data_IF_520397228944
#
_entry.id   IF_520397228944
#
_cell.length_a   1.000
_cell.length_b   1.000
_cell.length_c   1.000
_cell.angle_alpha   90.00
_cell.angle_beta   90.00
_cell.angle_gamma   90.00
#
_symmetry.space_group_name_H-M   'P 1'
#
loop_
_entity.id
_entity.type
_entity.pdbx_description
1 polymer ?
#
# COMPACT_ATOMS: atom_id res chain seq x y z
N UNK A 1 31.69 21.55 19.88
CA UNK A 1 32.13 21.91 18.73
C UNK A 1 32.74 20.94 18.31
N UNK A 2 32.58 19.82 17.49
CA UNK A 2 33.38 19.12 16.50
C UNK A 2 32.72 18.76 15.57
N UNK A 3 33.36 19.14 14.01
CA UNK A 3 33.09 19.08 12.82
C UNK A 3 32.72 17.80 12.21
N UNK A 4 31.54 17.74 11.98
CA UNK A 4 31.22 16.18 10.94
C UNK A 4 30.85 16.84 9.53
N UNK A 5 32.29 16.86 9.14
CA UNK A 5 32.87 17.03 7.46
C UNK A 5 32.90 15.74 7.09
N UNK A 6 31.54 15.36 7.22
CA UNK A 6 31.73 13.33 6.47
C UNK A 6 31.33 14.12 4.59
N UNK A 7 31.85 14.19 3.55
CA UNK A 7 31.64 13.89 2.09
C UNK A 7 30.53 13.20 1.61
N UNK A 8 29.15 13.76 2.34
CA UNK A 8 27.81 12.93 1.90
C UNK A 8 28.16 12.46 0.04
N UNK A 9 28.78 11.80 -0.16
CA UNK A 9 29.09 11.72 -1.92
C UNK A 9 27.84 10.99 -1.76
N UNK A 10 27.30 11.75 -2.92
CA UNK A 10 25.18 11.58 -3.51
C UNK A 10 26.00 10.45 -4.68
N UNK A 11 25.75 9.19 -4.68
CA UNK A 11 25.91 8.21 -5.47
C UNK A 11 24.91 8.33 -6.46
N UNK A 12 25.24 8.53 -7.97
CA UNK A 12 24.94 8.90 -8.82
C UNK A 12 23.92 7.37 -9.26
N UNK A 13 22.71 7.58 -10.11
CA UNK A 13 22.23 6.19 -10.71
C UNK A 13 23.06 5.20 -11.35
N UNK A 14 24.09 5.73 -12.00
CA UNK A 14 24.90 4.81 -12.65
C UNK A 14 25.87 4.00 -12.56
N UNK A 15 26.46 4.91 -11.27
CA UNK A 15 27.08 4.32 -9.98
C UNK A 15 26.60 3.00 -9.27
N UNK A 16 25.37 3.38 -8.48
CA UNK A 16 24.54 2.57 -8.03
C UNK A 16 24.16 1.26 -9.10
N UNK A 17 23.67 1.57 -10.75
CA UNK A 17 23.42 0.63 -11.60
C UNK A 17 24.77 -0.57 -11.86
N UNK A 18 25.93 0.02 -11.78
CA UNK A 18 27.15 -0.45 -11.68
C UNK A 18 27.61 -1.22 -10.90
N UNK A 19 27.35 -1.15 -9.28
CA UNK A 19 27.31 -1.85 -8.45
C UNK A 19 26.35 -2.69 -8.30
N UNK A 20 25.15 -2.81 -9.01
CA UNK A 20 23.86 -3.86 -8.75
C UNK A 20 24.57 -4.76 -9.76
N UNK A 21 25.44 -4.37 -10.92
CA UNK A 21 26.02 -5.28 -11.98
C UNK A 21 26.91 -6.15 -11.48
N UNK A 22 27.66 -5.50 -11.16
CA UNK A 22 29.00 -5.85 -10.39
C UNK A 22 28.61 -7.34 -9.16
N UNK A 23 27.58 -6.79 -8.31
CA UNK A 23 27.14 -8.34 -7.37
C UNK A 23 26.35 -9.15 -7.91
N UNK A 24 25.48 -8.76 -8.79
CA UNK A 24 24.46 -9.71 -9.79
C UNK A 24 25.33 -10.88 -10.55
N UNK A 25 26.75 -9.88 -11.48
CA UNK A 25 27.84 -10.71 -12.04
C UNK A 25 28.69 -11.95 -10.71
N UNK A 26 28.82 -11.76 -9.41
CA UNK A 26 29.44 -11.89 -8.33
C UNK A 26 28.86 -13.00 -7.94
N UNK A 27 27.66 -13.18 -7.91
CA UNK A 27 26.90 -14.12 -7.14
C UNK A 27 25.85 -15.00 -8.25
N UNK A 28 25.84 -14.52 -9.58
CA UNK A 28 24.90 -15.30 -10.44
C UNK A 28 25.73 -15.68 -11.73
N UNK A 29 26.95 -14.89 -11.81
CA UNK A 29 27.82 -15.25 -13.43
C UNK A 29 27.92 -14.10 -14.36
N UNK A 30 28.46 -13.75 -15.20
CA UNK A 30 28.42 -13.00 -16.36
C UNK A 30 27.04 -12.86 -17.30
N UNK A 31 26.28 -14.39 -17.10
CA UNK A 31 25.38 -13.90 -18.03
C UNK A 31 23.98 -13.39 -17.75
N UNK A 32 23.69 -13.02 -16.53
CA UNK A 32 23.23 -12.32 -15.66
C UNK A 32 23.12 -10.92 -15.26
N UNK A 33 24.74 -10.16 -15.49
CA UNK A 33 24.89 -9.34 -16.07
C UNK A 33 24.63 -8.74 -17.06
N UNK A 34 25.18 -9.62 -18.10
CA UNK A 34 24.27 -9.55 -19.69
C UNK A 34 23.05 -8.80 -20.14
N UNK A 35 22.45 -9.74 -19.48
CA UNK A 35 20.68 -9.79 -19.28
C UNK A 35 20.19 -8.17 -18.66
N UNK A 36 20.77 -8.32 -17.31
CA UNK A 36 20.60 -6.89 -16.60
C UNK A 36 21.42 -5.45 -17.16
N UNK A 37 22.21 -5.67 -18.02
CA UNK A 37 22.68 -4.05 -18.22
C UNK A 37 21.99 -4.28 -20.03
N UNK A 38 21.24 -5.19 -20.65
CA UNK A 38 20.31 -5.14 -22.06
C UNK A 38 19.35 -4.75 -21.45
N UNK A 39 18.77 -5.22 -20.36
CA UNK A 39 17.44 -4.72 -20.07
C UNK A 39 17.69 -3.67 -19.34
N UNK A 40 18.51 -3.19 -19.18
CA UNK A 40 18.87 -1.67 -18.38
C UNK A 40 19.45 0.11 -19.90
N UNK A 41 19.17 -1.25 -20.86
CA UNK A 41 19.78 -0.11 -22.20
C UNK A 41 19.20 1.43 -22.07
N UNK A 42 20.02 2.85 -21.66
CA UNK A 42 19.58 3.95 -20.84
C UNK A 42 18.79 4.24 -22.22
N UNK A 43 17.41 4.89 -22.27
CA UNK A 43 16.61 5.41 -23.23
C UNK A 43 17.45 7.04 -23.32
N UNK A 44 17.52 6.80 -24.81
CA UNK A 44 18.12 8.40 -25.36
C UNK A 44 16.70 9.18 -25.05
N UNK A 45 15.48 9.02 -24.75
CA UNK A 45 14.80 9.87 -24.48
C UNK A 45 14.47 10.04 -23.18
N UNK A 46 14.62 11.16 -22.85
CA UNK A 46 14.52 12.24 -21.08
C UNK A 46 13.31 12.90 -21.01
N UNK A 47 12.82 12.65 -19.91
CA UNK A 47 11.46 13.55 -19.80
C UNK A 47 12.11 14.48 -18.81
N UNK A 48 11.32 15.34 -18.63
CA UNK A 48 11.78 16.73 -17.85
C UNK A 48 10.52 17.18 -16.80
N UNK A 49 11.08 17.03 -15.86
CA UNK A 49 9.97 16.97 -14.72
C UNK A 49 10.48 18.26 -13.92
N UNK A 50 9.41 19.28 -13.03
CA UNK A 50 9.70 20.67 -12.40
C UNK A 50 11.12 20.67 -11.59
N UNK A 51 11.61 19.28 -11.10
CA UNK A 51 12.95 19.51 -9.69
C UNK A 51 14.05 18.56 -10.98
N UNK A 52 14.07 18.63 -12.24
CA UNK A 52 15.07 17.85 -13.17
C UNK A 52 14.53 16.84 -14.07
N UNK A 53 15.31 15.92 -14.71
CA UNK A 53 14.89 15.55 -16.05
C UNK A 53 15.62 13.68 -15.39
N UNK A 54 14.80 13.30 -16.00
CA UNK A 54 15.05 11.40 -15.74
C UNK A 54 15.14 10.63 -17.02
N UNK A 55 15.85 9.16 -16.99
CA UNK A 55 15.35 8.85 -18.65
C UNK A 55 13.90 7.80 -18.85
N UNK A 56 13.32 8.33 -19.52
CA UNK A 56 12.04 7.46 -19.87
C UNK A 56 12.42 6.04 -19.92
N UNK A 57 11.45 5.55 -18.50
CA UNK A 57 11.67 4.18 -18.28
C UNK A 57 9.91 3.64 -18.87
N UNK A 58 10.21 2.53 -19.97
CA UNK A 58 8.93 1.56 -19.90
C UNK A 58 8.44 0.88 -18.97
N UNK A 59 9.30 0.50 -17.99
CA UNK A 59 8.32 -0.45 -17.06
C UNK A 59 8.23 0.74 -15.60
N UNK A 60 8.41 1.80 -15.78
CA UNK A 60 8.00 2.86 -15.18
C UNK A 60 6.44 3.32 -16.21
N UNK A 61 6.22 3.58 -17.20
CA UNK A 61 5.05 3.72 -17.94
C UNK A 61 3.85 2.76 -17.66
N UNK A 62 4.78 1.49 -17.81
CA UNK A 62 3.88 -0.08 -17.73
C UNK A 62 3.30 -0.28 -16.28
N UNK A 63 4.02 0.18 -15.19
CA UNK A 63 2.97 0.49 -13.84
C UNK A 63 1.83 1.22 -13.63
N UNK A 64 2.26 2.51 -14.13
CA UNK A 64 1.32 3.61 -14.08
C UNK A 64 0.19 3.12 -14.76
N UNK A 65 0.15 2.77 -16.14
CA UNK A 65 -0.74 2.17 -16.84
C UNK A 65 -0.98 0.91 -16.16
N UNK A 66 -0.96 -0.28 -15.22
CA UNK A 66 -1.67 -1.21 -14.63
C UNK A 66 -2.23 -0.06 -13.25
N UNK A 67 -1.55 0.23 -12.78
CA UNK A 67 -2.05 1.53 -11.68
C UNK A 67 -3.96 2.32 -12.29
N UNK A 68 -3.42 2.28 -13.10
CA UNK A 68 -4.70 2.39 -14.20
C UNK A 68 -5.97 1.39 -14.50
N UNK A 69 -5.84 0.33 -14.06
CA UNK A 69 -6.46 -0.57 -14.18
C UNK A 69 -6.07 -1.72 -15.27
N UNK A 70 -5.34 -0.87 -16.01
CA UNK A 70 -4.91 -1.72 -17.42
C UNK A 70 -4.22 -3.33 -17.14
N UNK A 71 -4.68 -3.78 -18.06
CA UNK A 71 -3.87 -5.63 -18.10
C UNK A 71 -2.25 -5.13 -18.06
N UNK A 72 -1.35 -6.35 -17.19
CA UNK A 72 -0.30 -5.85 -17.74
C UNK A 72 0.63 -6.34 -19.15
N UNK A 73 0.20 -7.17 -19.63
CA UNK A 73 0.38 -7.64 -20.95
C UNK A 73 0.25 -5.61 -21.87
N UNK A 74 -1.15 -5.34 -21.82
CA UNK A 74 -1.62 -4.31 -22.59
C UNK A 74 -0.94 -3.28 -21.77
N UNK A 75 -0.76 -3.11 -20.71
CA UNK A 75 0.56 -1.84 -20.34
C UNK A 75 1.66 -2.20 -20.90
N UNK A 76 2.68 -3.36 -20.82
CA UNK A 76 3.76 -3.15 -21.02
C UNK A 76 3.54 -3.04 -22.74
N UNK A 77 2.74 -3.38 -23.52
CA UNK A 77 2.75 -3.69 -25.24
C UNK A 77 2.33 -1.76 -25.00
N UNK A 78 1.67 -1.00 -24.54
CA UNK A 78 1.50 0.20 -24.95
C UNK A 78 2.68 1.16 -24.49
N UNK A 79 3.39 1.09 -23.16
CA UNK A 79 4.52 1.54 -22.93
C UNK A 79 5.66 1.57 -23.67
N UNK A 80 6.06 0.23 -24.42
CA UNK A 80 6.91 -0.13 -25.85
C UNK A 80 5.90 0.69 -26.63
N UNK A 81 5.16 0.50 -27.88
CA UNK A 81 4.74 1.21 -28.36
C UNK A 81 5.11 2.82 -28.34
N UNK A 82 4.81 3.77 -26.99
CA UNK A 82 5.15 4.95 -26.60
C UNK A 82 6.84 5.24 -27.18
N UNK A 83 7.27 4.32 -26.21
CA UNK A 83 8.85 4.49 -26.72
C UNK A 83 9.27 4.13 -28.20
N UNK A 84 9.05 3.69 -28.79
CA UNK A 84 9.30 3.32 -30.09
C UNK A 84 8.79 4.62 -30.97
N UNK A 85 7.44 5.11 -30.60
CA UNK A 85 6.71 6.62 -31.24
C UNK A 85 8.09 7.51 -30.75
N UNK A 86 8.10 7.75 -29.39
CA UNK A 86 9.02 8.89 -29.32
C UNK A 86 10.34 8.76 -29.89
N UNK A 87 10.40 7.61 -30.45
CA UNK A 87 12.01 7.26 -30.49
C UNK A 87 12.09 7.62 -32.38
N UNK A 88 11.17 7.29 -33.24
CA UNK A 88 10.96 7.44 -34.68
C UNK A 88 10.30 8.67 -35.03
N UNK A 89 10.16 9.89 -34.09
CA UNK A 89 9.82 10.63 -34.16
C UNK A 89 10.95 12.00 -34.07
N UNK A 90 12.20 11.20 -33.44
CA UNK A 90 13.18 11.43 -32.68
C UNK A 90 13.74 12.32 -31.71
N UNK A 91 12.53 12.50 -30.78
CA UNK A 91 12.37 13.09 -29.65
C UNK A 91 13.55 12.48 -28.39
N UNK A 92 14.23 13.48 -28.07
CA UNK A 92 15.31 13.35 -26.94
C UNK A 92 15.22 13.87 -25.92
N UNK A 93 14.02 14.71 -25.29
CA UNK A 93 13.50 15.47 -24.29
C UNK A 93 12.05 15.35 -24.22
N UNK A 94 11.43 14.99 -23.50
CA UNK A 94 9.59 14.97 -23.73
C UNK A 94 9.76 16.27 -22.23
N UNK A 95 8.67 16.82 -22.59
CA UNK A 95 7.91 17.09 -21.26
C UNK A 95 6.60 16.22 -21.08
N UNK A 96 6.00 16.77 -19.58
CA UNK A 96 5.36 15.86 -19.21
C UNK A 96 3.98 16.22 -19.56
N UNK A 97 3.50 16.92 -20.45
CA UNK A 97 1.99 17.34 -20.87
C UNK A 97 2.33 16.56 -22.43
N UNK A 98 3.23 16.58 -22.79
CA UNK A 98 3.63 15.91 -24.18
C UNK A 98 3.25 14.78 -24.23
N UNK A 99 4.18 14.19 -23.07
CA UNK A 99 4.27 12.60 -23.48
C UNK A 99 3.22 11.89 -22.68
N UNK A 100 2.22 13.01 -21.83
CA UNK A 100 0.56 12.58 -21.81
C UNK A 100 0.05 12.48 -23.00
N UNK A 101 0.06 13.17 -23.89
CA UNK A 101 -0.80 13.19 -24.94
C UNK A 101 0.55 12.25 -25.92
N UNK A 102 1.24 11.99 -25.85
CA UNK A 102 1.30 10.27 -26.66
C UNK A 102 1.17 9.15 -26.28
N UNK A 103 1.48 9.35 -24.72
CA UNK A 103 0.84 8.07 -24.24
C UNK A 103 -0.73 7.93 -24.57
N UNK A 104 -1.54 9.05 -24.50
CA UNK A 104 -3.42 8.86 -24.92
C UNK A 104 -3.32 8.58 -26.44
N UNK A 105 -2.30 9.03 -27.58
CA UNK A 105 -3.03 8.82 -28.91
C UNK A 105 -1.88 7.27 -29.45
N UNK A 106 -1.19 7.43 -28.33
CA UNK A 106 -0.52 5.94 -28.65
C UNK A 106 -1.55 4.49 -28.30
N UNK A 107 -2.43 4.68 -27.38
CA UNK A 107 -3.35 3.96 -26.60
C UNK A 107 -4.38 3.71 -27.33
N UNK A 108 -4.73 5.32 -27.67
CA UNK A 108 -6.37 5.17 -28.42
C UNK A 108 -5.78 5.06 -30.66
N UNK A 109 -5.02 4.74 -30.90
CA UNK A 109 -4.36 4.39 -31.82
C UNK A 109 -4.43 2.30 -31.93
N UNK A 110 -3.61 2.55 -30.87
CA UNK A 110 -3.53 0.69 -30.53
C UNK A 110 -4.72 0.23 -30.51
N UNK A 111 -5.97 0.98 -30.34
CA UNK A 111 -7.32 0.17 -30.07
C UNK A 111 -7.97 0.03 -28.53
N UNK A 112 -6.72 1.21 -27.44
CA UNK A 112 -7.06 1.13 -25.93
C UNK A 112 -7.64 1.80 -25.38
N UNK A 113 -8.47 2.81 -26.29
CA UNK A 113 -9.55 4.01 -26.06
C UNK A 113 -9.61 3.99 -24.55
N UNK A 114 -10.67 2.78 -23.91
CA UNK A 114 -10.83 3.24 -22.50
C UNK A 114 -9.57 3.18 -21.47
N UNK A 115 -8.65 2.82 -21.97
CA UNK A 115 -7.31 2.77 -21.00
C UNK A 115 -6.40 3.81 -21.00
N UNK A 116 -6.47 4.74 -22.29
CA UNK A 116 -6.00 6.12 -22.38
C UNK A 116 -6.72 7.36 -21.51
N UNK A 117 -8.14 6.95 -21.72
CA UNK A 117 -8.95 7.57 -21.00
C UNK A 117 -8.85 7.52 -19.55
N UNK A 118 -8.87 6.24 -18.88
CA UNK A 118 -8.42 6.15 -17.27
C UNK A 118 -6.87 6.77 -17.25
N UNK A 119 -6.00 6.45 -17.80
CA UNK A 119 -4.59 7.10 -18.19
C UNK A 119 -5.37 8.82 -17.85
N UNK A 120 -5.54 9.04 -18.48
CA UNK A 120 -5.40 10.59 -18.19
C UNK A 120 -6.61 10.92 -17.12
N UNK A 121 -7.58 10.28 -16.81
CA UNK A 121 -8.04 10.80 -15.39
C UNK A 121 -7.33 10.49 -14.18
N UNK A 122 -6.18 9.28 -14.48
CA UNK A 122 -5.10 9.20 -13.31
C UNK A 122 -4.05 10.92 -13.18
N UNK A 123 -4.13 10.81 -14.53
CA UNK A 123 -2.82 12.49 -14.82
C UNK A 123 -3.87 13.83 -14.68
N UNK A 124 -4.98 13.61 -14.37
CA UNK A 124 -5.88 15.05 -13.74
C UNK A 124 -5.96 15.00 -12.22
N UNK A 125 -6.11 13.39 -11.94
CA UNK A 125 -5.95 13.74 -10.60
C UNK A 125 -5.10 14.12 -9.60
N UNK A 126 -3.70 13.51 -10.41
CA UNK A 126 -2.10 13.79 -9.81
C UNK A 126 -2.04 15.36 -10.22
N UNK A 127 -2.80 15.99 -10.83
CA UNK A 127 -2.74 17.56 -11.36
C UNK A 127 -3.62 18.14 -10.13
N UNK A 128 -4.47 17.74 -9.49
CA UNK A 128 -5.57 18.30 -8.47
C UNK A 128 -4.50 18.65 -7.01
N UNK A 129 -3.47 18.01 -6.95
CA UNK A 129 -2.97 18.10 -5.57
C UNK A 129 -3.80 17.61 -4.54
N UNK A 130 -5.19 17.07 -4.78
CA UNK A 130 -5.32 16.02 -3.19
C UNK A 130 -4.85 15.09 -3.22
N UNK A 131 -4.34 14.48 -2.03
CA UNK A 131 -4.15 13.48 -1.83
C UNK A 131 -5.08 12.30 -1.33
N UNK A 132 -4.12 11.09 -1.42
CA UNK A 132 -5.45 9.97 -1.91
C UNK A 132 -4.91 9.25 -0.79
N UNK A 133 -6.39 9.09 0.04
CA UNK A 133 -6.07 8.43 1.21
C UNK A 133 -7.02 6.92 1.34
N UNK A 134 -6.28 5.91 1.26
CA UNK A 134 -6.57 4.18 1.02
C UNK A 134 -7.07 3.77 2.22
N UNK A 135 -7.86 3.86 3.13
CA UNK A 135 -8.28 2.38 4.56
C UNK A 135 -8.72 1.55 4.02
N UNK A 136 -7.74 0.42 4.47
CA UNK A 136 -7.85 -1.48 4.06
C UNK A 136 -8.07 -1.65 5.68
N UNK A 137 -9.79 -1.46 5.84
CA UNK A 137 -10.14 -2.90 6.84
C UNK A 137 -10.28 -3.98 6.87
N UNK A 138 -10.48 -4.83 7.89
CA UNK A 138 -11.26 -6.14 7.55
C UNK A 138 -9.97 -6.87 8.85
N UNK A 139 -10.48 -8.38 8.97
CA UNK A 139 -10.32 -9.08 9.91
C UNK A 139 -8.70 -9.63 9.59
N UNK A 140 -8.19 -10.28 10.56
CA UNK A 140 -7.06 -11.50 10.71
C UNK A 140 -7.01 -12.20 9.51
N UNK A 141 -6.01 -12.50 7.94
CA UNK A 141 -6.06 -13.26 7.67
C UNK A 141 -6.82 -13.42 6.27
N UNK A 142 -7.44 -12.01 6.16
CA UNK A 142 -7.78 -10.97 4.86
C UNK A 142 -7.21 -10.79 3.68
N UNK A 143 -6.33 -10.48 3.96
CA UNK A 143 -5.20 -10.65 2.47
C UNK A 143 -5.11 -8.51 2.54
N UNK A 144 -5.13 -8.35 3.56
CA UNK A 144 -5.03 -6.34 3.51
C UNK A 144 -3.67 -5.92 3.44
N UNK A 145 -2.92 -6.57 4.23
CA UNK A 145 -1.61 -6.41 3.73
C UNK A 145 -0.28 -6.77 2.31
N UNK A 146 -1.02 -7.37 2.02
CA UNK A 146 -0.84 -8.08 0.39
C UNK A 146 -1.32 -7.30 -0.80
N UNK A 147 -2.90 -6.54 -0.41
CA UNK A 147 -3.62 -5.94 -0.99
C UNK A 147 -2.60 -4.73 -0.93
N UNK A 148 -2.39 -3.77 0.44
CA UNK A 148 -2.22 -2.63 0.37
C UNK A 148 -0.57 -2.50 -0.12
N UNK A 149 0.36 -3.35 -0.08
CA UNK A 149 1.71 -3.29 -0.63
C UNK A 149 1.68 -3.65 -2.36
N UNK A 150 0.62 -4.31 -2.74
CA UNK A 150 -0.03 -4.14 -4.37
C UNK A 150 -0.45 -2.71 -5.11
N UNK A 151 -1.28 -2.31 -4.04
CA UNK A 151 -1.82 -0.84 -4.14
C UNK A 151 -0.79 0.07 -4.23
N UNK A 152 0.04 0.24 -3.11
CA UNK A 152 0.87 1.51 -2.90
C UNK A 152 2.22 0.67 -4.24
N UNK A 153 2.57 -0.21 -4.46
CA UNK A 153 3.08 -0.22 -5.62
C UNK A 153 2.43 -0.21 -7.13
N UNK A 154 0.87 -0.01 -7.35
CA UNK A 154 0.65 -0.03 -8.74
C UNK A 154 0.53 1.61 -8.92
N UNK A 155 0.38 2.58 -7.58
CA UNK A 155 -0.07 3.66 -7.18
C UNK A 155 0.75 4.70 -7.11
N UNK A 156 2.00 3.94 -6.83
CA UNK A 156 3.29 5.03 -6.65
C UNK A 156 2.94 5.51 -5.17
N UNK A 157 2.40 4.75 -3.79
CA UNK A 157 2.30 5.57 -3.18
C UNK A 157 2.92 4.97 -2.11
N UNK A 158 4.27 5.76 -1.51
CA UNK A 158 5.53 5.63 -0.48
C UNK A 158 5.12 5.20 0.73
N UNK A 159 3.48 6.46 1.19
CA UNK A 159 3.75 5.95 2.66
C UNK A 159 2.33 4.70 3.21
N UNK A 160 2.89 3.77 3.57
CA UNK A 160 1.67 2.87 4.15
C UNK A 160 2.05 2.95 5.51
N UNK A 161 0.60 2.73 6.14
CA UNK A 161 0.84 2.57 7.80
C UNK A 161 -0.25 0.85 8.44
N UNK A 162 0.39 0.34 9.42
CA UNK A 162 -0.54 -0.77 9.59
C UNK A 162 -0.93 -0.10 11.18
N UNK A 163 -2.22 -0.48 11.32
CA UNK A 163 -2.81 -0.19 13.06
C UNK A 163 -2.78 -0.94 14.05
N UNK A 164 -1.76 -2.46 13.49
CA UNK A 164 -1.10 -3.39 14.37
C UNK A 164 -0.20 -2.79 14.70
N UNK A 165 0.95 -2.44 13.86
CA UNK A 165 2.01 -1.57 14.43
C UNK A 165 2.11 -0.01 15.43
N UNK A 166 0.55 0.69 14.92
CA UNK A 166 0.45 1.56 15.88
C UNK A 166 0.23 0.76 16.96
N UNK A 167 -0.90 -0.72 17.59
CA UNK A 167 -1.51 -0.99 18.57
C UNK A 167 0.35 -1.30 19.16
N UNK A 168 1.00 -2.20 18.75
CA UNK A 168 1.97 -2.15 19.47
C UNK A 168 2.71 -0.81 20.04
N UNK A 169 2.89 0.09 18.87
CA UNK A 169 4.01 1.29 19.55
C UNK A 169 3.24 2.26 20.69
N UNK A 170 1.83 2.00 20.87
CA UNK A 170 0.62 2.18 21.99
C UNK A 170 1.31 1.80 23.31
N UNK A 171 1.28 0.22 23.05
CA UNK A 171 1.15 -0.46 23.99
C UNK A 171 3.08 -0.38 24.67
N UNK A 172 3.61 -0.19 23.77
CA UNK A 172 5.14 0.18 24.74
C UNK A 172 4.60 1.68 25.54
N UNK A 173 4.02 2.59 25.20
CA UNK A 173 3.95 3.33 26.30
C UNK A 173 2.90 3.30 27.12
N UNK A 174 2.16 2.74 27.16
CA UNK A 174 0.87 2.32 28.16
C UNK A 174 0.94 1.40 28.83
N UNK A 175 1.25 1.84 29.96
CA UNK A 175 0.98 0.54 31.34
C UNK A 175 -0.01 -0.16 31.22
N UNK A 176 0.27 -2.13 31.48
CA UNK A 176 -0.57 -2.76 31.07
C UNK A 176 -1.92 -2.69 31.99
N UNK A 177 -1.93 -2.29 33.03
CA UNK A 177 -3.16 -2.02 33.74
C UNK A 177 -4.36 -0.63 33.64
N UNK A 178 -3.51 0.12 32.47
CA UNK A 178 -4.07 1.29 31.86
C UNK A 178 -5.03 0.86 30.57
N UNK A 179 -4.43 -0.11 29.90
CA UNK A 179 -5.31 -0.64 28.18
C UNK A 179 -4.56 -1.95 28.70
N UNK A 180 -5.20 -2.89 29.46
CA UNK A 180 -5.00 -4.12 28.88
C UNK A 180 -5.12 -4.71 27.62
N UNK A 181 -6.27 -4.39 26.79
CA UNK A 181 -6.32 -5.17 25.62
C UNK A 181 -5.54 -4.72 24.58
N UNK A 182 -5.03 -3.59 24.69
CA UNK A 182 -3.36 -3.67 23.87
C UNK A 182 -2.72 -4.55 23.43
N UNK A 183 -2.11 -5.82 24.84
CA UNK A 183 -1.59 -6.69 25.12
C UNK A 183 -2.10 -8.15 24.51
N UNK A 184 -3.38 -7.98 23.50
CA UNK A 184 -4.11 -9.23 23.26
C UNK A 184 -4.01 -9.02 21.43
N UNK A 185 -3.76 -9.87 20.76
CA UNK A 185 -4.55 -9.88 19.37
C UNK A 185 -5.91 -9.19 19.37
N UNK A 186 -6.28 -8.84 17.92
CA UNK A 186 -7.90 -8.19 18.06
C UNK A 186 -8.99 -8.65 18.63
N UNK A 187 -8.66 -10.38 18.03
CA UNK A 187 -9.91 -11.14 17.92
C UNK A 187 -9.91 -12.24 19.45
N UNK A 188 -8.22 -11.73 20.51
CA UNK A 188 -8.88 -11.97 22.02
C UNK A 188 -8.50 -10.90 22.84
N UNK A 189 -8.96 -9.77 22.27
CA UNK A 189 -8.58 -8.80 23.08
C UNK A 189 -9.97 -8.13 24.36
N UNK A 190 -11.00 -9.08 24.12
CA UNK A 190 -11.52 -9.62 24.81
C UNK A 190 -11.22 -9.69 26.48
N UNK A 191 -9.87 -10.97 26.36
CA UNK A 191 -9.52 -11.50 27.66
C UNK A 191 -8.65 -10.30 28.66
N UNK A 192 -8.64 -8.97 27.70
CA UNK A 192 -7.78 -7.83 28.51
C UNK A 192 -9.63 -6.76 29.30
N UNK A 193 -10.69 -7.39 29.12
CA UNK A 193 -11.82 -6.71 29.71
C UNK A 193 -11.76 -6.95 31.07
N UNK A 194 -12.49 -6.17 31.61
CA UNK A 194 -12.61 -6.43 33.27
C UNK A 194 -13.59 -7.14 33.41
N UNK A 195 -13.40 -8.46 34.77
CA UNK A 195 -14.30 -9.42 35.09
C UNK A 195 -15.46 -8.73 35.48
N UNK A 196 -16.39 -9.18 35.17
CA UNK A 196 -17.48 -8.71 35.90
C UNK A 196 -18.25 -9.43 36.59
N UNK A 197 -18.35 -9.92 37.91
CA UNK A 197 -19.29 -10.92 38.57
C UNK A 197 -20.90 -10.49 38.43
N UNK A 198 -21.87 -11.66 37.97
CA UNK A 198 -22.96 -11.84 37.55
C UNK A 198 -23.42 -10.72 36.94
N UNK A 199 -24.16 -11.82 35.55
CA UNK A 199 -24.75 -10.85 34.54
C UNK A 199 -24.27 -10.61 32.92
N UNK A 200 -24.85 -10.38 32.14
CA UNK A 200 -24.42 -10.28 30.90
C UNK A 200 -23.33 -9.14 31.36
N UNK A 201 -22.05 -8.79 31.47
CA UNK A 201 -21.46 -7.61 32.14
C UNK A 201 -21.20 -6.73 30.21
N UNK A 202 -21.65 -7.36 28.95
CA UNK A 202 -21.14 -6.09 28.02
C UNK A 202 -22.72 -6.78 26.94
N UNK A 203 -23.57 -5.71 27.01
CA UNK A 203 -24.42 -5.54 25.75
C UNK A 203 -24.15 -6.21 24.53
N UNK A 204 -22.99 -6.45 24.33
CA UNK A 204 -22.42 -7.14 22.76
C UNK A 204 -21.41 -8.60 23.39
N UNK A 205 -21.41 -9.24 22.16
CA UNK A 205 -20.53 -10.39 22.17
C UNK A 205 -19.14 -9.49 22.64
N UNK A 206 -18.72 -10.64 24.15
CA UNK A 206 -17.22 -10.44 24.40
C UNK A 206 -16.13 -9.77 23.72
N UNK A 207 -16.07 -10.87 21.86
CA UNK A 207 -15.10 -10.50 21.25
C UNK A 207 -14.86 -9.13 20.50
N UNK A 208 -16.61 -8.67 20.31
CA UNK A 208 -16.64 -7.32 19.88
C UNK A 208 -16.36 -6.41 20.98
N UNK A 209 -16.75 -6.51 22.10
CA UNK A 209 -16.45 -5.30 23.71
C UNK A 209 -15.06 -5.35 23.46
N UNK A 210 -14.17 -6.31 23.52
CA UNK A 210 -12.51 -6.14 23.70
C UNK A 210 -12.08 -5.52 22.10
N UNK A 211 -12.57 -5.84 21.22
CA UNK A 211 -12.20 -5.33 19.99
C UNK A 211 -12.34 -3.48 19.92
N UNK A 212 -13.76 -3.78 20.22
CA UNK A 212 -13.94 -2.05 20.23
C UNK A 212 -13.29 -1.21 21.85
N UNK A 213 -12.88 -1.95 22.51
CA UNK A 213 -12.18 -1.28 23.60
C UNK A 213 -10.57 -1.11 23.69
N UNK A 214 -10.10 -2.06 22.65
CA UNK A 214 -8.63 -1.64 21.79
C UNK A 214 -9.07 -0.65 20.78
N UNK A 215 -9.96 -0.93 19.94
CA UNK A 215 -10.06 0.07 18.97
C UNK A 215 -10.07 1.36 19.29
N UNK A 216 -10.53 1.76 20.56
CA UNK A 216 -10.79 3.39 21.12
C UNK A 216 -9.23 3.87 21.54
N UNK A 217 -8.73 3.19 21.65
CA UNK A 217 -7.32 3.69 22.17
C UNK A 217 -6.54 3.57 20.59
N UNK A 218 -6.53 2.66 19.74
CA UNK A 218 -5.57 2.63 18.18
C UNK A 218 -6.20 3.87 17.80
N UNK A 219 -7.41 3.95 17.42
CA UNK A 219 -8.26 5.24 17.37
C UNK A 219 -7.68 6.48 16.73
N UNK A 220 -6.83 7.00 18.30
CA UNK A 220 -6.29 8.38 18.01
C UNK A 220 -5.24 8.53 17.60
N UNK A 221 -4.12 7.43 17.49
CA UNK A 221 -3.31 7.55 16.57
C UNK A 221 -4.00 7.22 14.55
N UNK A 222 -4.43 6.66 14.88
CA UNK A 222 -5.06 6.24 13.54
C UNK A 222 -5.21 7.59 12.90
N UNK A 223 -6.33 8.39 13.46
CA UNK A 223 -6.97 9.56 13.16
C UNK A 223 -5.77 10.59 12.56
N UNK A 224 -4.95 10.90 13.83
CA UNK A 224 -3.60 11.97 13.67
C UNK A 224 -2.34 11.64 13.02
N UNK A 225 -2.64 10.50 12.22
CA UNK A 225 -1.98 9.69 10.96
C UNK A 225 -2.57 10.27 10.16
N UNK A 226 -3.92 9.85 9.69
CA UNK A 226 -4.83 10.07 8.67
C UNK A 226 -4.77 11.49 8.02
N UNK A 227 -4.99 12.75 9.38
CA UNK A 227 -4.86 14.36 9.53
C UNK A 227 -3.65 14.94 8.86
N UNK A 228 -2.57 13.65 9.69
CA UNK A 228 -1.10 14.91 9.47
C UNK A 228 -0.80 14.46 7.44
N UNK A 229 -1.48 13.16 6.98
CA UNK A 229 -1.37 12.72 5.57
C UNK A 229 -1.88 14.38 4.43
N UNK A 230 -3.27 14.01 5.16
CA UNK A 230 -4.30 15.21 4.37
C UNK A 230 -3.69 16.80 4.74
N UNK A 231 -2.93 17.14 5.94
CA UNK A 231 -2.14 18.77 5.70
C UNK A 231 -0.53 18.33 5.11
N UNK A 232 -0.48 17.75 5.16
CA UNK A 232 1.14 17.43 4.07
C UNK A 232 0.28 17.28 2.59
N UNK A 233 -0.17 16.50 2.29
CA UNK A 233 -0.83 16.58 0.87
C UNK A 233 -0.05 15.40 0.64
N UNK A 234 -0.32 14.43 1.16
CA UNK A 234 0.36 13.41 0.83
C UNK A 234 -0.48 12.18 1.01
N UNK A 235 -0.11 11.11 -0.20
CA UNK A 235 -0.88 9.91 -0.48
C UNK A 235 -0.69 8.75 0.61
N UNK A 236 -1.44 8.20 1.36
CA UNK A 236 -1.44 7.37 2.16
C UNK A 236 -2.29 6.36 2.39
N UNK A 237 -1.58 5.19 3.02
CA UNK A 237 -2.58 3.95 2.62
C UNK A 237 -2.81 3.46 4.04
N UNK A 238 -3.23 3.09 4.77
CA UNK A 238 -3.75 2.73 6.10
C UNK A 238 -4.30 1.23 6.56
N UNK A 239 -3.61 0.15 6.57
CA UNK A 239 -4.42 -1.25 6.58
C UNK A 239 -3.98 -1.96 7.80
N UNK A 240 -4.94 -2.46 8.30
CA UNK A 240 -5.57 -2.86 9.53
C UNK A 240 -6.91 -3.28 9.79
N UNK A 241 -6.78 -3.98 10.91
CA UNK A 241 -7.87 -4.66 11.91
C UNK A 241 -9.25 -3.63 12.33
N UNK A 242 -7.85 -2.55 12.93
CA UNK A 242 -8.44 -0.77 13.60
C UNK A 242 -9.00 -0.09 12.10
N UNK A 243 -9.23 -0.13 11.60
CA UNK A 243 -9.64 0.61 10.33
C UNK A 243 -11.05 0.24 10.08
N UNK A 244 -11.96 0.68 10.82
CA UNK A 244 -13.52 1.01 10.80
C UNK A 244 -13.87 2.36 10.53
N UNK A 245 -14.22 2.55 9.17
CA UNK A 245 -14.60 3.73 8.19
C UNK A 245 -15.76 4.42 9.44
N UNK A 246 -16.59 3.70 9.40
CA UNK A 246 -17.95 4.41 10.19
C UNK A 246 -17.59 4.65 11.67
N UNK A 247 -16.78 4.25 12.80
CA UNK A 247 -16.19 4.91 13.43
C UNK A 247 -15.01 5.73 13.57
N UNK A 248 -14.73 6.20 12.37
CA UNK A 248 -13.62 7.08 12.67
C UNK A 248 -14.41 8.58 12.56
N UNK A 249 -13.57 9.66 12.98
CA UNK A 249 -14.08 11.13 12.24
C UNK A 249 -13.59 11.56 11.05
N UNK A 250 -13.55 11.33 9.87
CA UNK A 250 -13.77 11.66 8.51
C UNK A 250 -14.28 12.56 7.72
N UNK A 251 -14.96 13.27 8.85
CA UNK A 251 -15.80 14.17 7.66
C UNK A 251 -14.32 15.60 7.08
N UNK A 252 -13.63 16.44 8.05
CA UNK A 252 -12.50 16.81 7.60
C UNK A 252 -11.90 16.24 6.11
N UNK A 253 -11.01 14.78 6.39
CA UNK A 253 -10.47 14.11 5.34
C UNK A 253 -11.39 14.35 4.06
N UNK A 254 -12.80 14.39 4.10
CA UNK A 254 -13.64 13.80 2.75
C UNK A 254 -13.68 14.83 2.06
N UNK A 255 -13.39 15.80 2.34
CA UNK A 255 -13.81 17.21 2.04
C UNK A 255 -11.99 17.87 1.37
N UNK A 256 -11.34 17.10 1.73
CA UNK A 256 -9.65 17.89 1.67
C UNK A 256 -9.08 16.72 1.00
N UNK A 257 -9.43 15.61 0.95
CA UNK A 257 -8.69 14.32 -0.15
C UNK A 257 -9.75 13.46 -0.69
N UNK A 258 -9.25 12.73 -1.50
CA UNK A 258 -9.63 11.70 -2.04
C UNK A 258 -9.42 10.35 -1.37
N UNK A 259 -10.59 10.17 -0.37
CA UNK A 259 -10.60 9.17 0.62
C UNK A 259 -11.46 7.76 -0.22
N UNK A 260 -10.99 6.34 0.37
CA UNK A 260 -11.33 5.51 -0.33
C UNK A 260 -11.24 4.61 1.06
N UNK A 261 -12.56 4.05 1.11
CA UNK A 261 -12.71 3.06 2.60
C UNK A 261 -13.04 1.73 2.14
N UNK A 262 -12.27 0.76 2.54
CA UNK A 262 -12.96 -0.42 1.69
C UNK A 262 -12.33 -1.38 3.14
N UNK A 263 -13.60 -2.37 3.27
CA UNK A 263 -13.26 -3.49 4.28
C UNK A 263 -12.88 -5.20 3.53
N UNK A 264 -11.80 -5.59 3.70
CA UNK A 264 -11.86 -6.94 3.29
C UNK A 264 -12.74 -8.21 3.92
N UNK A 265 -13.31 -9.03 3.30
CA UNK A 265 -13.49 -9.80 3.73
C UNK A 265 -13.22 -11.74 3.02
N UNK A 266 -13.21 -12.68 3.72
CA UNK A 266 -13.33 -13.81 3.08
C UNK A 266 -15.16 -14.20 3.04
N UNK A 267 -15.43 -14.76 2.20
CA UNK A 267 -16.92 -15.17 1.80
C UNK A 267 -17.03 -16.63 2.76
N UNK A 268 -16.52 -17.47 3.10
CA UNK A 268 -16.52 -18.45 4.04
C UNK A 268 -15.31 -18.96 4.83
N UNK A 269 -15.72 -19.45 6.50
CA UNK A 269 -14.95 -19.45 7.33
C UNK A 269 -14.04 -21.18 6.35
N UNK A 270 -14.44 -21.85 5.86
CA UNK A 270 -13.10 -22.90 5.18
C UNK A 270 -12.16 -22.13 4.48
N UNK A 271 -12.72 -21.22 3.93
CA UNK A 271 -11.31 -20.08 2.95
C UNK A 271 -10.40 -19.77 3.80
N UNK A 272 -11.08 -18.98 4.96
CA UNK A 272 -10.24 -18.15 6.13
C UNK A 272 -9.31 -19.36 6.78
N UNK A 273 -9.78 -20.46 7.09
CA UNK A 273 -9.18 -21.94 7.74
C UNK A 273 -7.80 -22.08 6.32
N UNK A 274 -8.22 -22.21 5.02
CA UNK A 274 -7.06 -22.85 3.83
C UNK A 274 -6.21 -21.67 4.28
N UNK A 275 -6.73 -20.49 4.06
CA UNK A 275 -5.47 -19.00 4.10
C UNK A 275 -4.50 -19.45 5.69
N UNK A 276 -5.24 -19.86 6.05
CA UNK A 276 -4.14 -19.73 7.61
C UNK A 276 -3.15 -20.72 7.30
N UNK A 277 -3.56 -21.98 6.93
CA UNK A 277 -2.91 -23.14 6.22
C UNK A 277 -1.84 -22.40 5.23
N UNK A 278 -2.22 -21.83 4.65
CA UNK A 278 -1.40 -21.59 3.23
C UNK A 278 0.07 -20.73 3.90
N UNK A 279 -0.31 -19.76 5.19
CA UNK A 279 0.40 -18.83 5.92
C UNK A 279 1.43 -19.56 6.58
N UNK A 280 0.73 -20.51 7.14
CA UNK A 280 2.00 -21.52 8.15
C UNK A 280 2.91 -22.08 7.17
N UNK A 281 2.72 -22.47 6.05
CA UNK A 281 3.54 -23.10 5.05
C UNK A 281 4.21 -22.40 4.76
N UNK A 282 3.93 -20.99 4.33
CA UNK A 282 4.89 -19.62 4.21
C UNK A 282 5.81 -18.94 4.66
N UNK A 283 5.15 -19.19 6.31
CA UNK A 283 6.25 -18.53 7.51
C UNK A 283 6.08 -18.86 8.89
N UNK A 284 6.70 -20.24 8.60
CA UNK A 284 6.27 -21.33 10.02
C UNK A 284 6.59 -20.74 11.52
N UNK A 285 7.25 -19.08 11.49
CA UNK A 285 7.65 -18.38 12.62
C UNK A 285 6.15 -17.53 13.23
N UNK A 286 5.31 -18.00 12.26
CA UNK A 286 4.02 -16.63 12.71
C UNK A 286 3.06 -17.66 13.16
N UNK A 287 2.71 -16.91 14.18
CA UNK A 287 1.45 -17.92 15.37
C UNK A 287 0.05 -18.27 14.61
N UNK A 288 0.13 -19.31 13.80
CA UNK A 288 -0.71 -19.45 12.95
C UNK A 288 -1.43 -20.50 13.66
N UNK A 289 -0.66 -21.26 14.06
CA UNK A 289 -1.76 -22.42 14.92
C UNK A 289 -2.88 -21.94 15.84
N UNK A 290 -2.45 -20.74 16.78
CA UNK A 290 -3.09 -20.19 17.54
C UNK A 290 -4.66 -19.18 16.75
N UNK A 291 -3.75 -18.78 15.41
CA UNK A 291 -5.07 -18.29 14.27
C UNK A 291 -6.32 -19.47 13.98
N UNK A 292 -5.91 -20.29 14.25
CA UNK A 292 -7.11 -21.55 13.81
C UNK A 292 -7.74 -21.70 14.58
N UNK A 293 -7.10 -21.77 16.03
CA UNK A 293 -7.37 -22.15 17.24
C UNK A 293 -8.38 -21.24 17.48
N UNK A 294 -8.66 -19.93 16.95
CA UNK A 294 -9.52 -18.77 17.38
C UNK A 294 -10.16 -18.04 15.83
N UNK A 295 -10.24 -19.11 15.11
CA UNK A 295 -11.02 -18.98 13.80
C UNK A 295 -12.29 -18.62 14.22
N UNK A 296 -13.25 -18.84 15.16
CA UNK A 296 -14.94 -18.50 15.63
C UNK A 296 -14.83 -17.10 15.90
N UNK A 297 -14.01 -16.82 16.60
CA UNK A 297 -13.11 -15.27 16.99
C UNK A 297 -13.08 -13.99 16.07
N UNK A 298 -12.36 -14.79 14.98
CA UNK A 298 -11.86 -13.92 13.97
C UNK A 298 -12.84 -13.75 12.49
N UNK A 299 -14.18 -15.05 12.74
CA UNK A 299 -14.97 -15.04 12.08
C UNK A 299 -16.28 -14.08 12.20
N UNK A 300 -16.49 -13.86 13.94
CA UNK A 300 -17.39 -13.10 14.39
C UNK A 300 -17.03 -11.41 14.28
N UNK A 301 -15.65 -11.32 14.85
CA UNK A 301 -14.96 -9.88 14.22
C UNK A 301 -15.05 -9.85 13.18
N UNK A 302 -14.94 -10.90 11.90
CA UNK A 302 -15.13 -10.31 10.48
C UNK A 302 -16.62 -9.49 10.34
N UNK A 303 -17.27 -10.39 10.50
CA UNK A 303 -18.69 -10.60 10.28
C UNK A 303 -19.24 -8.94 11.19
N UNK A 304 -18.95 -8.71 11.94
CA UNK A 304 -19.25 -6.88 12.73
C UNK A 304 -18.69 -6.64 11.58
N UNK A 305 -17.40 -6.20 11.41
CA UNK A 305 -16.77 -5.08 10.43
C UNK A 305 -17.37 -5.34 9.39
N UNK A 306 -18.00 -6.14 8.46
CA UNK A 306 -18.35 -6.04 7.36
C UNK A 306 -19.86 -5.69 7.59
N UNK A 307 -21.02 -5.81 8.82
CA UNK A 307 -21.85 -5.36 9.28
C UNK A 307 -22.18 -3.80 9.46
N UNK A 308 -21.03 -3.61 9.80
CA UNK A 308 -20.63 -1.89 10.41
C UNK A 308 -20.04 -1.23 8.82
N UNK A 309 -19.76 -1.70 7.77
CA UNK A 309 -19.27 -1.00 6.27
C UNK A 309 -20.25 -0.85 5.75
#
# INVERSE_FOLDING_TARGET
RNQLDGDTEVMSTNELRRLVGEELERRFGTQIRGDYDAGGGVSRVVVRRQDGSEPFSTGVLARHLEGCGIRSDVAARGAALVHASLREQGVNQVGRKELRQEVYATLKSGGFQDAGNRFLSRCRFNDSGEPLIILLGGATGTGKSTLATRLAYLLDIVRTQSTDMMREIIRCYLVPHVAPTLGYSSFDAWRGLPQVEGSAAYPQDPVIAGFLAQFGTVRVALEATIARAVKERTDLIVDGVHVMPTYLDLAEVRTKSVLVPLVLAVTTRKRLDEQFKRRSREAPDRDSDRHREMLSEIWTLQTFMVDQA
#
